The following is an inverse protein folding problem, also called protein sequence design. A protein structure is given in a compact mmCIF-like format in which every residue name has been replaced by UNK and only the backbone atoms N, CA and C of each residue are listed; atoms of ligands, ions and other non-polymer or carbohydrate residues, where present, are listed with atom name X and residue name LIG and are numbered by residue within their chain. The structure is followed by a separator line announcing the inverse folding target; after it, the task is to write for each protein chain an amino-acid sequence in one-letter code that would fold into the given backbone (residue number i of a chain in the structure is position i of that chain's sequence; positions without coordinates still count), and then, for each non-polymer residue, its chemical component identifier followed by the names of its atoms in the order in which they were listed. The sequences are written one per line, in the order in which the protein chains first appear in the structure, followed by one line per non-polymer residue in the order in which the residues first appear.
data_IF_201386396007
#
_entry.id   IF_201386396007
#
_cell.length_a   1.000
_cell.length_b   1.000
_cell.length_c   1.000
_cell.angle_alpha   90.00
_cell.angle_beta   90.00
_cell.angle_gamma   90.00
#
_symmetry.space_group_name_H-M   'P 1'
#
loop_
_entity.id
_entity.type
_entity.pdbx_description
1 polymer ?
#
# COMPACT_ATOMS: atom_id res chain seq x y z
N UNK A 1 -2.03 54.71 26.67
CA UNK A 1 -1.01 53.92 25.43
C UNK A 1 -0.39 52.35 25.87
N UNK A 2 0.40 52.30 27.12
CA UNK A 2 0.89 51.11 26.99
C UNK A 2 0.18 49.73 27.93
N UNK A 3 -0.77 50.48 28.63
CA UNK A 3 -1.76 49.75 29.50
C UNK A 3 -2.63 49.12 28.48
N UNK A 4 -2.84 50.05 27.10
CA UNK A 4 -4.01 49.49 25.88
C UNK A 4 -3.62 48.33 24.91
N UNK A 5 -1.94 48.93 24.80
CA UNK A 5 -1.12 47.58 24.91
C UNK A 5 -1.37 46.41 24.91
N UNK A 6 -1.30 46.05 26.79
CA UNK A 6 -1.01 44.98 27.45
C UNK A 6 -2.56 44.59 27.39
N UNK A 7 -3.57 45.31 27.47
CA UNK A 7 -5.02 44.66 27.42
C UNK A 7 -5.07 44.04 25.99
N UNK A 8 -4.68 44.53 24.81
CA UNK A 8 -5.23 44.14 23.18
C UNK A 8 -3.90 42.52 23.41
N UNK A 9 -2.74 42.77 24.06
CA UNK A 9 -1.88 41.24 24.16
C UNK A 9 -2.65 40.29 24.64
N UNK A 10 -3.51 40.82 25.78
CA UNK A 10 -4.51 39.92 26.80
C UNK A 10 -5.35 39.12 26.09
N UNK A 11 -5.55 40.28 25.67
CA UNK A 11 -6.61 39.81 24.92
C UNK A 11 -6.66 39.01 23.59
N UNK A 12 -5.64 39.18 22.64
CA UNK A 12 -4.97 38.36 21.75
C UNK A 12 -5.03 36.79 22.15
N UNK A 13 -3.97 36.72 23.46
CA UNK A 13 -3.36 35.07 23.85
C UNK A 13 -4.92 34.61 24.70
N UNK A 14 -5.45 34.77 24.95
CA UNK A 14 -6.87 34.50 26.10
C UNK A 14 -7.44 33.68 24.20
N UNK A 15 -7.70 34.74 23.05
CA UNK A 15 -8.87 34.27 22.19
C UNK A 15 -7.86 32.81 21.45
N UNK A 16 -6.57 33.17 21.18
CA UNK A 16 -5.27 32.01 21.08
C UNK A 16 -5.68 30.82 21.59
N UNK A 17 -5.70 30.69 22.99
CA UNK A 17 -5.97 29.31 24.07
C UNK A 17 -7.50 28.85 23.70
N UNK A 18 -8.57 29.86 24.18
CA UNK A 18 -9.35 29.01 23.74
C UNK A 18 -9.57 28.23 22.63
N UNK A 19 -9.31 29.08 21.10
CA UNK A 19 -9.57 28.67 19.98
C UNK A 19 -8.71 27.62 19.20
N UNK A 20 -7.91 27.93 19.83
CA UNK A 20 -6.68 26.09 19.34
C UNK A 20 -7.15 25.22 20.12
N UNK A 21 -7.48 25.40 21.46
CA UNK A 21 -8.28 23.54 21.71
C UNK A 21 -8.98 23.08 21.17
N UNK A 22 -10.20 24.25 20.78
CA UNK A 22 -11.10 23.42 19.55
C UNK A 22 -11.29 22.87 18.39
N UNK A 23 -10.08 23.21 17.83
CA UNK A 23 -9.53 23.02 16.70
C UNK A 23 -9.14 21.76 17.06
N UNK A 24 -8.21 21.50 17.75
CA UNK A 24 -7.45 20.54 17.69
C UNK A 24 -8.47 19.24 18.19
N UNK A 25 -9.43 19.51 19.35
CA UNK A 25 -10.44 18.62 19.38
C UNK A 25 -11.46 17.65 18.16
N UNK A 26 -11.71 19.32 17.40
CA UNK A 26 -12.63 18.56 16.33
C UNK A 26 -11.26 17.56 15.15
N UNK A 27 -9.91 18.18 15.09
CA UNK A 27 -9.09 17.17 14.24
C UNK A 27 -8.86 15.69 15.00
N UNK A 28 -9.07 16.20 16.07
CA UNK A 28 -8.93 14.35 16.71
C UNK A 28 -10.28 13.68 16.89
N UNK A 29 -11.33 14.36 16.47
CA UNK A 29 -12.72 13.90 16.39
C UNK A 29 -13.09 13.06 15.04
N UNK A 30 -12.52 13.62 14.22
CA UNK A 30 -12.14 13.71 12.60
C UNK A 30 -11.42 12.08 12.52
N UNK A 31 -10.72 12.27 12.85
CA UNK A 31 -9.19 10.84 13.37
C UNK A 31 -9.56 9.90 13.24
N UNK A 32 -9.86 10.01 14.94
CA UNK A 32 -11.04 8.87 15.51
C UNK A 32 -12.15 8.17 14.61
N UNK A 33 -13.10 9.09 14.03
CA UNK A 33 -13.74 8.88 13.50
C UNK A 33 -13.43 8.18 11.85
N UNK A 34 -12.68 8.26 11.65
CA UNK A 34 -11.82 7.63 10.25
C UNK A 34 -11.44 5.87 10.88
N UNK A 35 -11.06 5.76 11.96
CA UNK A 35 -11.01 4.47 12.62
C UNK A 35 -11.87 3.54 12.97
N UNK A 36 -13.46 3.93 12.89
CA UNK A 36 -14.81 3.32 13.38
C UNK A 36 -15.42 2.77 12.02
N UNK A 37 -14.78 3.81 10.28
CA UNK A 37 -15.51 2.97 9.32
C UNK A 37 -15.25 1.62 9.03
N UNK A 38 -16.04 0.79 9.75
CA UNK A 38 -15.98 -0.52 10.12
C UNK A 38 -15.09 -1.48 9.27
N UNK A 39 -14.72 -2.50 9.87
CA UNK A 39 -13.93 -3.93 9.29
C UNK A 39 -14.72 -3.58 7.77
N UNK A 40 -13.42 -3.09 7.29
CA UNK A 40 -13.17 -3.46 5.70
C UNK A 40 -13.32 -4.94 5.48
N UNK A 41 -14.62 -5.75 5.24
CA UNK A 41 -14.51 -7.06 4.77
C UNK A 41 -13.97 -6.86 3.43
N UNK A 42 -12.94 -7.51 3.27
CA UNK A 42 -11.76 -7.52 2.17
C UNK A 42 -12.45 -9.04 1.19
N UNK A 43 -13.84 -8.70 0.61
CA UNK A 43 -14.75 -10.26 0.25
C UNK A 43 -13.53 -10.17 -1.01
N UNK A 44 -12.82 -11.08 -1.41
CA UNK A 44 -11.44 -11.69 -2.39
C UNK A 44 -12.51 -12.46 -3.51
N UNK A 45 -12.52 -12.28 -4.60
CA UNK A 45 -13.43 -13.94 -5.02
C UNK A 45 -13.07 -14.79 -4.51
N UNK A 46 -14.05 -15.74 -4.07
CA UNK A 46 -13.58 -17.33 -3.21
C UNK A 46 -13.09 -17.76 -4.37
N UNK A 47 -12.53 -18.46 -3.90
CA UNK A 47 -11.14 -19.63 -4.60
C UNK A 47 -12.38 -20.54 -4.96
N UNK A 48 -12.93 -20.74 -6.35
CA UNK A 48 -13.63 -21.41 -6.99
C UNK A 48 -12.42 -22.18 -7.69
N UNK A 49 -11.53 -22.88 -7.38
CA UNK A 49 -10.41 -23.43 -7.92
C UNK A 49 -9.56 -24.28 -7.48
N UNK A 50 -10.90 -25.39 -6.76
CA UNK A 50 -10.95 -26.88 -6.09
C UNK A 50 -11.27 -27.89 -6.72
N UNK A 51 -12.45 -27.47 -7.64
CA UNK A 51 -13.23 -28.40 -8.77
C UNK A 51 -12.60 -28.04 -9.84
N UNK A 52 -11.49 -27.57 -10.63
CA UNK A 52 -10.60 -27.90 -11.98
C UNK A 52 -9.49 -28.36 -11.85
N UNK A 53 -9.09 -28.87 -10.18
CA UNK A 53 -7.55 -29.94 -10.62
C UNK A 53 -8.17 -31.08 -11.76
N UNK A 54 -8.81 -31.06 -12.51
CA UNK A 54 -9.09 -32.63 -13.46
C UNK A 54 -8.83 -32.47 -14.49
N UNK A 55 -8.80 -30.96 -15.22
CA UNK A 55 -8.83 -30.33 -16.63
C UNK A 55 -7.32 -29.29 -16.92
N UNK A 56 -6.35 -30.10 -16.96
CA UNK A 56 -5.13 -29.67 -18.04
C UNK A 56 -4.07 -29.77 -17.32
N UNK A 57 -3.33 -31.66 -18.01
CA UNK A 57 -2.62 -31.39 -18.35
C UNK A 57 -1.98 -31.12 -19.16
N UNK A 58 -1.31 -30.48 -20.18
CA UNK A 58 -0.39 -30.23 -20.76
C UNK A 58 -0.01 -28.38 -20.81
N UNK A 59 1.21 -28.14 -19.74
CA UNK A 59 2.09 -27.49 -20.05
C UNK A 59 2.97 -27.81 -19.81
N UNK A 60 4.02 -27.70 -20.60
CA UNK A 60 5.48 -28.23 -20.84
C UNK A 60 6.59 -27.68 -19.68
N UNK A 61 6.92 -28.45 -18.99
CA UNK A 61 8.72 -27.71 -18.20
C UNK A 61 8.05 -27.35 -17.59
N UNK A 62 7.49 -26.84 -16.13
CA UNK A 62 7.64 -26.38 -15.15
C UNK A 62 9.51 -27.12 -14.65
N UNK A 63 10.77 -26.94 -14.95
CA UNK A 63 11.99 -27.27 -14.21
C UNK A 63 11.80 -26.79 -12.71
N UNK A 64 11.67 -27.97 -11.96
CA UNK A 64 11.61 -27.54 -10.40
C UNK A 64 12.31 -26.58 -9.80
N UNK A 65 13.44 -25.95 -10.72
CA UNK A 65 14.23 -24.77 -10.38
C UNK A 65 13.45 -23.26 -10.18
N UNK A 66 12.54 -22.85 -11.43
CA UNK A 66 11.73 -21.90 -11.06
C UNK A 66 10.35 -22.03 -10.39
N UNK A 67 10.17 -23.05 -9.58
CA UNK A 67 8.67 -23.21 -8.96
C UNK A 67 8.56 -21.84 -7.90
N UNK A 68 9.83 -21.67 -7.41
CA UNK A 68 10.04 -19.97 -6.58
C UNK A 68 10.63 -18.82 -7.39
N UNK A 69 10.66 -18.74 -8.39
CA UNK A 69 11.76 -17.63 -8.98
C UNK A 69 9.99 -16.44 -9.11
N UNK A 70 10.23 -15.39 -8.55
CA UNK A 70 9.11 -14.22 -8.59
C UNK A 70 8.90 -14.23 -9.78
N UNK A 71 7.76 -13.53 -11.18
CA UNK A 71 7.42 -13.03 -11.86
C UNK A 71 8.52 -12.10 -12.65
N UNK A 72 9.20 -11.30 -11.49
CA UNK A 72 9.61 -10.06 -11.81
C UNK A 72 11.19 -10.13 -11.44
N UNK A 73 11.93 -11.15 -10.67
CA UNK A 73 12.99 -11.63 -10.40
C UNK A 73 14.01 -11.42 -11.39
N UNK A 74 15.24 -11.46 -11.20
CA UNK A 74 16.21 -12.20 -12.61
C UNK A 74 15.60 -13.38 -12.40
N UNK A 75 15.95 -13.61 -14.28
CA UNK A 75 15.51 -15.11 -14.09
C UNK A 75 17.25 -15.91 -14.07
N UNK A 76 16.69 -16.94 -12.97
CA UNK A 76 17.91 -17.61 -12.91
C UNK A 76 19.36 -18.24 -13.93
N UNK A 77 18.96 -18.16 -15.31
CA UNK A 77 19.33 -18.32 -16.49
C UNK A 77 20.19 -16.96 -16.96
N UNK A 78 20.79 -16.48 -16.21
CA UNK A 78 21.62 -15.53 -15.81
C UNK A 78 21.30 -14.29 -17.52
N UNK A 79 20.43 -14.37 -18.15
CA UNK A 79 19.96 -13.68 -19.01
C UNK A 79 19.99 -12.47 -19.03
N UNK A 80 21.28 -11.46 -20.04
CA UNK A 80 21.19 -10.17 -19.95
C UNK A 80 20.20 -9.26 -21.17
N UNK A 81 19.91 -8.24 -20.60
CA UNK A 81 19.33 -7.34 -21.92
C UNK A 81 20.68 -6.78 -22.64
N UNK A 82 20.14 -6.08 -23.87
CA UNK A 82 21.07 -5.29 -24.19
C UNK A 82 21.70 -3.93 -23.90
N UNK A 83 21.11 -3.55 -22.87
CA UNK A 83 20.88 -2.50 -21.49
C UNK A 83 22.19 -2.81 -20.87
N UNK A 84 22.44 -4.00 -20.66
CA UNK A 84 23.39 -4.59 -19.42
C UNK A 84 22.80 -5.06 -18.34
N UNK A 85 21.07 -4.68 -18.13
CA UNK A 85 20.89 -5.31 -16.85
C UNK A 85 20.13 -7.05 -16.84
N UNK A 86 19.80 -7.12 -15.84
CA UNK A 86 19.32 -9.11 -15.66
C UNK A 86 18.07 -8.92 -16.18
N UNK A 87 17.35 -9.69 -17.22
CA UNK A 87 16.36 -10.04 -17.88
C UNK A 87 15.52 -10.85 -16.65
N UNK A 88 14.39 -9.98 -16.44
CA UNK A 88 13.13 -10.43 -16.05
C UNK A 88 12.48 -11.73 -16.21
N UNK A 89 12.33 -12.60 -15.41
CA UNK A 89 11.82 -14.24 -15.40
C UNK A 89 10.50 -13.64 -16.73
N UNK A 90 9.77 -13.39 -16.06
CA UNK A 90 7.94 -12.81 -17.08
C UNK A 90 8.96 -12.48 -18.92
N UNK A 91 10.15 -12.26 -18.91
CA UNK A 91 10.66 -11.80 -20.11
C UNK A 91 11.54 -12.71 -20.69
N UNK A 92 11.96 -14.38 -19.89
CA UNK A 92 12.45 -15.14 -20.86
C UNK A 92 11.83 -16.47 -20.33
N UNK A 93 12.53 -17.12 -19.01
CA UNK A 93 11.47 -18.27 -19.40
C UNK A 93 10.53 -18.21 -18.96
N UNK A 94 10.00 -17.42 -18.11
CA UNK A 94 8.91 -17.26 -17.71
C UNK A 94 7.58 -16.29 -18.82
N UNK A 95 7.93 -16.29 -20.10
CA UNK A 95 6.98 -15.87 -20.74
C UNK A 95 6.13 -16.33 -21.18
N UNK A 96 6.32 -17.69 -21.17
CA UNK A 96 4.55 -18.86 -21.63
C UNK A 96 4.64 -20.05 -20.56
N UNK A 97 4.64 -19.44 -19.27
CA UNK A 97 4.54 -19.89 -18.03
C UNK A 97 3.56 -19.33 -17.21
#
# INVERSE_FOLDING_TARGET
MFHELLALIDKQVAHGIFRVQIARQVAERELQSVGTRGTLQFQGPAKTMQQASERQEQIQGKDPRFEKVGRNDPCPCGAMKEDGTPKKFKHCHGKNV
#
